data_IF_979418256163
#
_entry.id   IF_979418256163
#
_cell.length_a   1.000
_cell.length_b   1.000
_cell.length_c   1.000
_cell.angle_alpha   90.00
_cell.angle_beta   90.00
_cell.angle_gamma   90.00
#
_symmetry.space_group_name_H-M   'P 1'
#
loop_
_entity.id
_entity.type
_entity.pdbx_description
1 polymer ?
#
# COMPACT_ATOMS: atom_id res chain seq x y z
N UNK A 1 -13.67 -4.30 25.75
CA UNK A 1 -13.85 -6.23 25.51
C UNK A 1 -14.40 -5.90 23.56
N UNK A 2 -13.28 -6.03 22.89
CA UNK A 2 -13.70 -5.71 21.42
C UNK A 2 -13.75 -7.31 21.12
N UNK A 3 -15.44 -7.49 20.92
CA UNK A 3 -15.86 -8.75 20.81
C UNK A 3 -15.95 -8.76 18.55
N UNK A 4 -15.01 -10.03 18.27
CA UNK A 4 -15.46 -10.09 17.29
C UNK A 4 -16.50 -10.08 16.31
N UNK A 5 -16.73 -8.59 15.95
CA UNK A 5 -18.26 -8.66 14.81
C UNK A 5 -17.82 -9.26 13.88
N UNK A 6 -18.59 -9.98 13.45
CA UNK A 6 -17.96 -11.12 11.92
C UNK A 6 -18.90 -10.35 10.94
N UNK A 7 -20.15 -9.16 11.17
CA UNK A 7 -20.75 -8.89 9.92
C UNK A 7 -21.66 -7.67 11.22
N UNK A 8 -22.22 -6.61 10.28
CA UNK A 8 -22.89 -5.82 10.65
C UNK A 8 -23.79 -5.84 10.10
N UNK A 9 -25.55 -5.97 10.70
CA UNK A 9 -26.80 -5.56 9.89
C UNK A 9 -27.47 -4.87 10.54
N UNK A 10 -27.68 -3.78 9.36
CA UNK A 10 -28.28 -2.33 9.67
C UNK A 10 -29.24 -2.01 9.37
N UNK A 11 -30.24 -1.38 9.66
CA UNK A 11 -31.83 -0.90 9.31
C UNK A 11 -31.43 0.54 8.80
N UNK A 12 -32.13 0.95 7.48
CA UNK A 12 -31.69 2.32 7.30
C UNK A 12 -32.86 3.58 8.34
N UNK A 13 -34.09 2.76 8.55
CA UNK A 13 -34.72 3.83 9.11
C UNK A 13 -34.69 3.53 10.99
N UNK A 14 -33.42 4.13 11.34
CA UNK A 14 -33.25 4.02 13.22
C UNK A 14 -34.03 5.61 13.07
N UNK A 15 -34.37 5.86 14.87
CA UNK A 15 -34.96 6.89 15.44
C UNK A 15 -34.35 8.05 15.21
N UNK A 16 -32.37 7.58 15.31
CA UNK A 16 -31.51 8.81 15.35
C UNK A 16 -30.61 8.82 14.22
N UNK A 17 -30.64 8.23 13.31
CA UNK A 17 -29.99 8.14 12.03
C UNK A 17 -31.62 7.42 10.44
N UNK A 18 -31.35 8.50 9.60
CA UNK A 18 -32.46 8.23 8.67
C UNK A 18 -31.39 7.94 7.36
N UNK A 19 -31.97 6.82 6.82
CA UNK A 19 -31.56 6.81 5.13
C UNK A 19 -30.46 6.00 5.20
N UNK A 20 -29.50 6.78 3.95
CA UNK A 20 -27.93 6.16 3.47
C UNK A 20 -27.32 6.78 4.26
N UNK A 21 -27.05 7.63 5.43
CA UNK A 21 -26.71 7.77 6.01
C UNK A 21 -25.86 7.08 6.76
N UNK A 22 -26.38 6.52 7.40
CA UNK A 22 -26.12 5.39 8.27
C UNK A 22 -25.07 4.26 7.49
N UNK A 23 -25.65 3.82 6.06
CA UNK A 23 -24.94 3.22 5.12
C UNK A 23 -23.72 3.99 4.74
N UNK A 24 -23.27 4.94 4.81
CA UNK A 24 -22.17 5.52 4.50
C UNK A 24 -21.20 6.00 5.62
N UNK A 25 -21.67 5.82 6.88
CA UNK A 25 -20.82 6.16 7.81
C UNK A 25 -20.21 4.90 8.67
N UNK A 26 -20.95 3.65 8.49
CA UNK A 26 -20.04 2.58 9.04
C UNK A 26 -18.99 2.37 8.24
N UNK A 27 -19.04 1.80 6.45
CA UNK A 27 -17.72 1.88 6.13
C UNK A 27 -16.32 2.72 5.85
N UNK A 28 -17.09 3.60 6.56
CA UNK A 28 -16.34 4.78 6.63
C UNK A 28 -15.51 4.32 7.54
N UNK A 29 -16.00 3.85 8.75
CA UNK A 29 -15.40 3.72 10.60
C UNK A 29 -14.78 2.69 10.35
N UNK A 30 -15.43 1.73 10.09
CA UNK A 30 -15.03 0.47 10.18
C UNK A 30 -14.63 -0.13 8.93
N UNK A 31 -14.03 0.34 8.12
CA UNK A 31 -13.53 -0.59 6.39
C UNK A 31 -13.80 -2.03 6.16
N UNK A 32 -13.14 -2.74 7.35
CA UNK A 32 -12.82 -4.57 7.24
C UNK A 32 -14.38 -4.93 7.60
N UNK A 33 -15.25 -4.02 7.61
CA UNK A 33 -16.18 -5.00 8.54
C UNK A 33 -17.69 -5.06 7.59
N UNK A 34 -17.91 -6.25 7.27
CA UNK A 34 -19.16 -6.40 5.94
C UNK A 34 -20.24 -5.88 6.56
N UNK A 35 -21.33 -5.09 5.96
CA UNK A 35 -22.26 -4.27 5.88
C UNK A 35 -23.22 -5.16 5.70
N UNK A 36 -24.96 -5.19 5.81
CA UNK A 36 -25.54 -5.75 5.47
C UNK A 36 -26.66 -4.93 5.62
N UNK A 37 -27.69 -4.32 4.89
CA UNK A 37 -28.76 -3.26 4.99
C UNK A 37 -29.59 -3.71 4.34
N UNK A 38 -30.53 -3.18 5.91
CA UNK A 38 -32.38 -3.98 5.97
C UNK A 38 -33.08 -2.96 5.40
N UNK A 39 -33.41 -3.06 4.01
CA UNK A 39 -34.55 -1.94 3.36
C UNK A 39 -36.07 -2.15 3.28
N UNK A 40 -36.89 -1.01 3.43
CA UNK A 40 -38.61 -0.96 3.47
C UNK A 40 -38.77 -1.57 2.18
N UNK A 41 -40.08 -1.73 1.93
CA UNK A 41 -41.01 -2.46 0.62
C UNK A 41 -40.51 -1.54 -0.73
N UNK A 42 -40.63 0.00 -0.51
CA UNK A 42 -40.52 0.89 -1.39
C UNK A 42 -39.60 1.57 -1.66
N UNK A 43 -38.16 0.95 -1.05
CA UNK A 43 -36.99 1.72 -0.68
C UNK A 43 -35.50 1.01 -1.72
N UNK A 44 -35.72 0.26 -2.95
CA UNK A 44 -34.79 -0.20 -3.72
C UNK A 44 -33.63 0.74 -4.03
N UNK A 45 -34.18 1.88 -4.31
CA UNK A 45 -33.42 2.94 -4.66
C UNK A 45 -32.18 3.38 -3.44
N UNK A 46 -32.51 3.39 -2.23
CA UNK A 46 -32.05 3.66 -0.78
C UNK A 46 -30.86 2.34 -1.11
N UNK A 47 -31.37 0.71 -1.53
CA UNK A 47 -30.92 -0.37 -1.20
C UNK A 47 -29.12 -0.36 -2.29
N UNK A 48 -29.33 0.13 -3.47
CA UNK A 48 -28.52 0.25 -4.36
C UNK A 48 -27.31 1.97 -3.99
N UNK A 49 -27.72 2.55 -2.93
CA UNK A 49 -27.37 3.85 -2.37
C UNK A 49 -26.11 3.26 -1.59
N UNK A 50 -26.90 2.41 -0.85
CA UNK A 50 -26.12 1.70 0.20
C UNK A 50 -25.09 0.72 -0.35
N UNK A 51 -25.49 -0.14 -1.56
CA UNK A 51 -24.43 -0.77 -2.28
C UNK A 51 -23.53 -0.14 -2.65
N UNK A 52 -23.76 0.97 -3.05
CA UNK A 52 -22.15 2.31 -3.54
C UNK A 52 -21.56 2.66 -2.58
N UNK A 53 -21.98 2.80 -1.35
CA UNK A 53 -21.37 3.22 -0.47
C UNK A 53 -20.67 2.23 0.52
N UNK A 54 -21.02 1.12 -0.10
CA UNK A 54 -19.80 -0.16 0.29
C UNK A 54 -20.43 -0.99 1.38
N UNK A 55 -22.01 -1.35 1.27
CA UNK A 55 -22.49 -2.41 1.56
C UNK A 55 -22.23 -3.56 0.93
N UNK A 56 -21.93 -4.52 1.11
CA UNK A 56 -22.08 -6.02 0.96
C UNK A 56 -23.37 -6.39 0.07
N UNK A 57 -24.57 -6.09 0.69
CA UNK A 57 -25.46 -6.71 0.35
C UNK A 57 -26.74 -5.72 0.94
N UNK A 58 -27.98 -5.87 0.20
CA UNK A 58 -29.16 -5.42 1.26
C UNK A 58 -30.30 -6.12 0.86
N UNK A 59 -31.44 -6.50 2.25
CA UNK A 59 -32.37 -7.12 2.10
C UNK A 59 -33.75 -6.54 2.23
N UNK A 60 -34.79 -7.18 1.39
CA UNK A 60 -35.53 -6.26 2.22
C UNK A 60 -36.48 -6.96 3.30
N UNK A 61 -37.14 -5.92 4.20
CA UNK A 61 -37.66 -6.64 5.48
C UNK A 61 -38.40 -7.70 5.54
N UNK A 62 -39.02 -8.06 4.36
CA UNK A 62 -40.46 -8.77 4.35
C UNK A 62 -39.82 -9.95 3.80
N UNK A 63 -38.45 -9.81 3.33
CA UNK A 63 -37.20 -11.57 2.54
C UNK A 63 -36.61 -12.24 3.85
N UNK A 64 -36.89 -11.42 5.03
CA UNK A 64 -36.37 -11.75 6.35
C UNK A 64 -36.82 -13.20 6.70
N UNK A 65 -36.76 -14.21 5.24
CA UNK A 65 -37.17 -15.73 6.02
C UNK A 65 -35.50 -16.17 6.22
N UNK A 66 -35.37 -17.38 7.31
CA UNK A 66 -34.23 -17.64 7.53
C UNK A 66 -32.78 -18.35 6.86
N UNK A 67 -33.46 -18.44 5.68
CA UNK A 67 -32.23 -19.18 4.77
C UNK A 67 -31.61 -17.86 4.10
N UNK A 68 -32.39 -17.25 3.83
CA UNK A 68 -32.16 -15.94 2.66
C UNK A 68 -31.10 -14.69 3.61
N UNK A 69 -31.47 -14.27 4.99
CA UNK A 69 -30.47 -13.57 6.00
C UNK A 69 -29.30 -14.40 5.98
N UNK A 70 -29.52 -15.73 6.17
CA UNK A 70 -28.01 -17.14 6.70
C UNK A 70 -26.90 -16.24 4.88
N UNK A 71 -27.90 -16.53 4.11
CA UNK A 71 -26.83 -16.65 2.56
C UNK A 71 -26.58 -15.02 2.78
N UNK A 72 -27.02 -14.13 2.99
CA UNK A 72 -26.87 -12.70 2.43
C UNK A 72 -25.55 -12.84 3.40
N UNK A 73 -25.51 -12.82 5.17
CA UNK A 73 -24.44 -13.37 5.48
C UNK A 73 -23.44 -13.53 5.19
N UNK A 74 -23.58 -14.99 4.80
CA UNK A 74 -22.14 -15.44 4.39
C UNK A 74 -21.79 -14.89 3.23
N UNK A 75 -22.56 -14.53 2.21
CA UNK A 75 -21.93 -13.93 0.93
C UNK A 75 -21.09 -12.54 1.05
N UNK A 76 -22.15 -12.17 2.01
CA UNK A 76 -21.22 -10.66 2.79
C UNK A 76 -20.19 -10.55 3.24
N UNK A 77 -19.82 -11.53 3.60
CA UNK A 77 -18.45 -11.82 4.60
C UNK A 77 -17.30 -12.23 3.47
N UNK A 78 -18.04 -13.17 2.68
CA UNK A 78 -17.27 -13.83 1.58
C UNK A 78 -16.74 -12.35 0.57
N UNK A 79 -17.74 -11.37 0.20
CA UNK A 79 -17.38 -10.82 -0.75
C UNK A 79 -16.28 -9.53 0.01
N UNK A 80 -16.41 -9.47 1.21
CA UNK A 80 -15.17 -8.62 2.24
C UNK A 80 -13.74 -8.85 2.29
N UNK A 81 -14.07 -10.16 2.61
CA UNK A 81 -12.90 -11.05 2.56
C UNK A 81 -11.80 -10.58 1.04
N UNK A 82 -13.10 -10.77 -0.31
CA UNK A 82 -12.16 -11.11 -1.54
C UNK A 82 -11.99 -9.52 -2.01
N UNK A 83 -12.57 -8.46 -1.22
CA UNK A 83 -12.56 -6.93 -1.42
C UNK A 83 -11.29 -7.21 -1.06
N UNK A 84 -10.66 -6.94 0.14
CA UNK A 84 -9.62 -7.05 0.94
C UNK A 84 -8.82 -7.67 0.73
N UNK A 85 -8.64 -8.79 0.44
CA UNK A 85 -7.29 -9.83 -0.88
C UNK A 85 -6.79 -8.97 -1.64
N UNK A 86 -7.77 -8.27 -2.66
CA UNK A 86 -8.27 -7.86 -4.06
C UNK A 86 -6.64 -6.57 -3.44
N UNK A 87 -7.34 -6.00 -2.70
CA UNK A 87 -6.90 -4.35 -2.21
C UNK A 87 -5.63 -4.52 -1.53
N UNK A 88 -5.38 -5.44 -0.81
CA UNK A 88 -3.89 -6.28 -0.54
C UNK A 88 -3.02 -6.57 -1.29
N UNK A 89 -3.43 -7.14 -2.60
CA UNK A 89 -2.80 -8.01 -3.37
C UNK A 89 -2.14 -6.52 -4.65
N UNK A 90 -3.31 -5.81 -4.64
CA UNK A 90 -3.17 -4.48 -5.53
C UNK A 90 -1.76 -3.72 -4.67
N UNK A 91 -1.96 -3.49 -3.97
CA UNK A 91 -1.15 -2.71 -2.73
C UNK A 91 0.47 -3.57 -2.83
N UNK A 92 0.38 -4.80 -2.67
CA UNK A 92 2.07 -5.94 -2.90
C UNK A 92 2.17 -5.23 -4.29
N UNK A 93 1.62 -5.29 -5.55
CA UNK A 93 1.95 -4.93 -6.95
C UNK A 93 2.72 -3.71 -7.07
N UNK A 94 2.45 -2.75 -6.05
CA UNK A 94 2.18 -1.48 -5.71
C UNK A 94 4.01 -1.66 -5.40
N UNK A 95 4.78 -2.28 -4.24
CA UNK A 95 5.33 -2.26 -4.01
C UNK A 95 7.11 -2.45 -4.61
N UNK A 96 6.91 -2.66 -5.80
CA UNK A 96 8.17 -3.18 -6.79
C UNK A 96 7.31 -1.81 -7.88
N UNK A 97 8.70 -1.19 -8.03
CA UNK A 97 9.00 -0.93 -9.68
C UNK A 97 9.28 -1.72 -10.33
N UNK A 98 8.46 -1.53 -12.04
CA UNK A 98 8.13 -2.28 -13.46
C UNK A 98 9.84 -2.35 -13.59
N UNK A 99 10.40 -1.33 -13.82
CA UNK A 99 11.16 -1.08 -14.90
C UNK A 99 12.76 -1.67 -13.98
N UNK A 100 13.06 -1.25 -12.64
CA UNK A 100 13.94 -1.73 -12.05
C UNK A 100 13.83 -2.56 -10.95
N UNK A 101 12.40 -3.05 -11.16
CA UNK A 101 12.44 -4.37 -10.27
C UNK A 101 12.40 -3.85 -8.62
N UNK A 102 12.89 -2.61 -7.95
CA UNK A 102 13.69 -2.13 -6.70
C UNK A 102 12.24 -1.94 -5.82
N UNK A 103 12.10 -2.17 -4.74
CA UNK A 103 11.46 -1.49 -3.92
C UNK A 103 11.23 0.11 -3.83
N UNK A 104 9.67 0.20 -4.35
CA UNK A 104 8.76 1.54 -4.15
C UNK A 104 8.97 1.97 -3.16
N UNK A 105 8.49 3.57 -2.80
CA UNK A 105 8.40 4.48 -1.53
C UNK A 105 6.96 4.03 -0.69
N UNK A 106 5.79 3.11 -1.73
CA UNK A 106 5.07 2.23 -0.48
C UNK A 106 5.08 1.60 0.09
N UNK A 107 6.45 0.78 0.03
CA UNK A 107 7.27 -0.22 0.83
C UNK A 107 7.92 0.21 1.55
N UNK A 108 9.07 1.22 1.85
CA UNK A 108 9.58 2.00 2.22
C UNK A 108 8.56 2.64 3.20
N UNK A 109 7.90 2.44 2.99
CA UNK A 109 6.90 3.51 4.36
C UNK A 109 6.32 2.20 5.75
N UNK A 110 5.79 1.36 4.49
CA UNK A 110 5.51 0.53 5.71
C UNK A 110 6.58 -0.01 6.15
N UNK A 111 7.80 -0.33 6.14
CA UNK A 111 8.69 -1.02 6.34
C UNK A 111 9.44 -0.28 7.13
N UNK A 112 9.80 0.91 7.11
CA UNK A 112 10.30 2.03 7.45
C UNK A 112 10.14 2.14 9.46
N UNK A 113 9.25 1.39 10.47
CA UNK A 113 8.84 1.57 11.23
C UNK A 113 9.28 0.39 11.95
N UNK A 114 9.54 -0.73 11.07
CA UNK A 114 10.15 -2.09 11.86
C UNK A 114 11.73 -1.59 11.94
N UNK A 115 12.24 -0.87 10.25
CA UNK A 115 13.36 -1.25 10.57
C UNK A 115 13.99 -0.16 11.23
N UNK A 116 13.34 0.90 11.82
CA UNK A 116 13.68 1.54 13.06
C UNK A 116 13.90 1.48 14.52
N UNK A 117 13.01 0.11 14.44
CA UNK A 117 12.49 -0.27 15.90
C UNK A 117 13.96 -1.14 15.86
N UNK A 118 14.53 -1.94 14.86
CA UNK A 118 15.72 -3.09 14.85
C UNK A 118 16.76 -2.33 15.19
N UNK A 119 17.24 -1.44 14.60
CA UNK A 119 18.30 -0.23 14.70
C UNK A 119 17.90 0.16 16.13
N UNK A 120 17.45 0.59 16.82
CA UNK A 120 17.30 1.02 18.68
C UNK A 120 17.32 -0.26 18.99
N UNK A 121 16.84 -1.63 18.67
CA UNK A 121 17.08 -3.11 19.76
C UNK A 121 18.59 -3.72 19.47
N UNK A 122 19.07 -3.26 18.16
CA UNK A 122 20.43 -3.60 18.08
C UNK A 122 21.58 -2.60 18.50
N UNK A 123 21.55 -1.65 19.01
CA UNK A 123 22.52 -0.63 19.11
C UNK A 123 23.31 0.01 18.15
N UNK A 124 22.34 -0.20 17.10
CA UNK A 124 23.79 0.13 15.72
C UNK A 124 22.85 1.20 15.23
N UNK A 125 23.40 2.42 14.73
CA UNK A 125 23.20 3.11 13.39
C UNK A 125 22.37 3.23 12.25
N UNK A 126 21.56 3.97 11.50
CA UNK A 126 20.90 3.80 10.05
C UNK A 126 22.13 4.76 9.52
N UNK A 127 22.37 4.41 8.33
CA UNK A 127 22.58 5.30 7.68
C UNK A 127 21.54 5.88 6.07
N UNK A 128 21.13 7.08 5.84
CA UNK A 128 20.67 7.18 5.00
C UNK A 128 21.12 7.83 3.92
N UNK A 129 20.80 7.38 2.49
CA UNK A 129 21.18 8.05 1.27
C UNK A 129 20.02 8.34 0.46
N UNK A 130 20.14 9.74 0.20
CA UNK A 130 19.20 10.09 -1.45
C UNK A 130 20.72 10.21 -1.90
N UNK A 131 19.94 9.45 -3.44
CA UNK A 131 20.87 9.87 -4.69
C UNK A 131 19.24 10.32 -5.93
N UNK A 132 19.59 11.49 -6.58
CA UNK A 132 18.99 11.50 -7.37
C UNK A 132 19.76 12.14 -8.78
N UNK A 133 19.42 11.20 -9.91
CA UNK A 133 20.31 11.64 -10.99
C UNK A 133 20.04 13.26 -11.90
N UNK A 134 21.29 13.52 -11.84
CA UNK A 134 21.47 15.05 -12.59
C UNK A 134 21.54 14.93 -14.06
N UNK A 135 20.14 16.13 -14.64
CA UNK A 135 20.01 16.33 -15.74
C UNK A 135 19.26 14.91 -16.57
N UNK A 136 18.86 13.53 -15.79
CA UNK A 136 17.62 12.78 -16.35
C UNK A 136 16.69 13.13 -17.54
N UNK A 137 15.99 14.22 -17.12
CA UNK A 137 15.55 14.46 -17.90
C UNK A 137 15.91 14.66 -19.40
N UNK A 138 17.01 15.50 -19.58
CA UNK A 138 17.66 15.86 -20.58
C UNK A 138 18.02 14.68 -21.22
N UNK A 139 18.42 13.07 -20.71
CA UNK A 139 18.61 12.00 -21.07
C UNK A 139 17.19 11.73 -22.04
N UNK A 140 16.30 11.95 -21.29
CA UNK A 140 14.82 11.49 -22.10
C UNK A 140 14.51 12.08 -23.36
N UNK A 141 14.70 14.19 -23.24
CA UNK A 141 14.28 14.66 -23.95
C UNK A 141 15.13 14.50 -25.36
N UNK A 142 16.64 14.00 -25.08
CA UNK A 142 17.73 13.70 -26.15
C UNK A 142 17.75 12.53 -27.06
N UNK A 143 17.51 11.06 -26.39
CA UNK A 143 17.46 10.14 -26.80
C UNK A 143 16.18 9.15 -26.47
N UNK A 144 15.07 9.78 -25.75
CA UNK A 144 14.20 9.19 -25.66
C UNK A 144 13.79 8.40 -24.41
N UNK A 145 12.70 7.92 -23.95
CA UNK A 145 12.55 7.26 -22.78
C UNK A 145 13.17 5.76 -22.91
N UNK A 146 13.24 5.26 -24.02
CA UNK A 146 13.49 4.18 -23.70
C UNK A 146 15.37 3.36 -23.36
N UNK A 147 16.04 5.23 -23.83
CA UNK A 147 17.40 5.32 -23.34
C UNK A 147 17.33 5.77 -21.67
N UNK A 148 16.96 6.39 -21.56
CA UNK A 148 16.42 6.70 -19.83
C UNK A 148 15.96 5.31 -18.81
N UNK A 149 15.25 4.54 -19.45
CA UNK A 149 14.72 3.31 -19.03
C UNK A 149 16.08 2.50 -18.92
N UNK A 150 16.81 2.33 -20.27
CA UNK A 150 18.45 1.61 -19.85
C UNK A 150 19.20 2.18 -18.80
N UNK A 151 19.15 3.19 -18.83
CA UNK A 151 20.00 4.05 -17.44
C UNK A 151 19.49 3.83 -16.13
N UNK A 152 18.22 3.98 -15.61
CA UNK A 152 17.62 3.19 -14.49
C UNK A 152 18.10 1.76 -14.20
N UNK A 153 18.21 0.98 -15.18
CA UNK A 153 18.19 -0.45 -14.87
C UNK A 153 19.63 -0.59 -14.70
N UNK A 154 20.63 0.48 -15.26
CA UNK A 154 22.59 0.21 -15.20
C UNK A 154 22.25 0.73 -14.27
N UNK A 155 21.80 1.81 -13.53
CA UNK A 155 22.61 2.14 -11.94
C UNK A 155 21.83 1.37 -11.17
N UNK A 156 20.60 1.08 -11.03
CA UNK A 156 20.15 -0.17 -10.26
C UNK A 156 20.60 -1.35 -10.16
N UNK A 157 21.61 -1.96 -11.33
CA UNK A 157 22.42 -3.06 -11.16
C UNK A 157 23.79 -2.69 -10.21
N UNK A 158 24.33 -1.47 -10.80
CA UNK A 158 25.61 -1.11 -10.23
C UNK A 158 25.20 -0.66 -8.43
N UNK A 159 24.46 -0.15 -8.10
CA UNK A 159 24.03 0.27 -6.73
C UNK A 159 23.86 -0.82 -6.09
N UNK A 160 23.13 -1.93 -6.94
CA UNK A 160 23.11 -3.45 -5.69
C UNK A 160 24.21 -4.31 -5.75
N UNK A 161 25.38 -3.83 -7.07
CA UNK A 161 26.71 -4.61 -6.69
C UNK A 161 27.54 -3.54 -5.49
N UNK A 162 27.44 -2.35 -5.16
CA UNK A 162 28.27 -1.81 -4.60
C UNK A 162 27.48 -1.79 -2.81
N UNK A 163 26.28 -2.54 -2.83
CA UNK A 163 25.53 -1.85 -1.42
C UNK A 163 25.68 -3.88 -1.13
N UNK A 164 26.13 -3.82 0.58
CA UNK A 164 25.78 -5.07 1.21
C UNK A 164 24.32 -5.83 1.58
N UNK A 165 24.16 -6.81 1.40
CA UNK A 165 22.78 -7.92 1.57
C UNK A 165 22.11 -6.99 3.09
N UNK A 166 23.03 -6.85 4.08
CA UNK A 166 21.58 -5.95 4.50
C UNK A 166 21.14 -4.37 4.41
N UNK A 167 21.96 -3.81 3.59
CA UNK A 167 21.44 -2.74 3.24
C UNK A 167 19.88 -2.43 2.24
N UNK A 168 19.41 -1.73 2.29
CA UNK A 168 18.42 -1.69 1.66
C UNK A 168 18.14 -0.47 0.36
N UNK A 169 17.86 -0.64 -0.50
CA UNK A 169 17.56 0.14 -1.44
C UNK A 169 15.89 0.63 -2.26
N UNK A 170 15.84 1.66 -2.43
CA UNK A 170 14.43 1.70 -2.89
C UNK A 170 14.25 3.01 -3.94
N UNK A 171 13.31 3.15 -5.17
CA UNK A 171 12.85 3.96 -5.99
C UNK A 171 11.90 4.58 -5.44
N UNK A 172 12.03 5.95 -5.06
CA UNK A 172 11.10 6.89 -4.31
C UNK A 172 10.05 7.72 -5.44
N UNK A 173 11.09 7.76 -6.86
CA UNK A 173 10.34 8.29 -8.10
C UNK A 173 11.25 8.26 -9.12
N UNK A 174 10.38 8.08 -10.72
CA UNK A 174 11.61 8.29 -11.79
C UNK A 174 13.38 8.27 -11.57
N UNK A 175 14.44 9.15 -11.50
CA UNK A 175 15.01 9.43 -10.77
C UNK A 175 15.69 9.72 -9.50
N UNK A 176 14.72 9.13 -8.33
CA UNK A 176 15.27 9.43 -7.14
C UNK A 176 15.26 7.96 -6.58
N UNK A 177 16.30 8.03 -5.68
CA UNK A 177 16.51 6.53 -5.19
C UNK A 177 17.22 6.78 -3.87
N UNK A 178 17.15 5.91 -2.55
CA UNK A 178 16.87 6.07 -1.34
C UNK A 178 17.62 4.36 -0.76
N UNK A 179 18.58 4.70 0.08
CA UNK A 179 19.09 4.05 0.63
C UNK A 179 19.49 4.19 1.75
N UNK A 180 18.80 2.76 2.84
CA UNK A 180 19.14 2.23 4.03
C UNK A 180 20.47 1.32 4.01
N UNK A 181 21.54 2.08 4.99
CA UNK A 181 22.53 1.54 5.31
C UNK A 181 21.94 0.99 7.29
N UNK A 182 22.35 -0.47 6.72
CA UNK A 182 22.57 -1.03 8.32
C UNK A 182 23.93 -1.13 9.02
N UNK A 183 23.76 -1.38 10.45
CA UNK A 183 24.77 -1.56 11.20
C UNK A 183 25.85 -0.46 11.05
N UNK A 184 25.90 0.69 11.11
CA UNK A 184 25.86 2.19 11.05
C UNK A 184 26.46 2.16 12.31
N UNK A 185 27.73 2.82 12.92
CA UNK A 185 28.62 2.62 14.30
C UNK A 185 28.89 4.09 14.44
N UNK A 186 29.71 4.87 13.48
CA UNK A 186 30.17 6.22 13.30
C UNK A 186 30.16 6.50 12.23
N UNK A 187 30.49 8.00 11.62
CA UNK A 187 30.39 8.42 10.48
C UNK A 187 31.40 7.98 9.34
N UNK A 188 32.52 7.65 9.79
CA UNK A 188 33.58 6.92 9.22
C UNK A 188 32.67 5.32 9.01
N UNK A 189 32.25 4.82 9.23
CA UNK A 189 31.73 3.65 8.17
C UNK A 189 30.53 4.38 7.40
N UNK A 190 30.08 5.76 7.65
CA UNK A 190 29.14 6.00 6.82
C UNK A 190 29.84 6.95 5.40
N UNK A 191 30.94 7.47 5.63
CA UNK A 191 31.23 8.07 4.73
C UNK A 191 32.49 6.68 3.55
N UNK A 192 32.32 5.46 4.17
CA UNK A 192 32.74 4.71 3.44
C UNK A 192 31.99 4.39 2.94
N UNK A 193 31.08 3.76 3.43
CA UNK A 193 29.80 3.48 2.44
C UNK A 193 28.98 4.06 1.41
N UNK A 194 29.10 5.27 1.96
CA UNK A 194 28.65 6.56 1.01
C UNK A 194 29.59 6.47 -0.40
N UNK A 195 31.03 6.70 0.02
CA UNK A 195 32.65 6.28 -0.92
C UNK A 195 32.03 5.33 -2.13
N UNK A 196 31.58 3.77 -1.57
CA UNK A 196 31.44 3.09 -2.34
C UNK A 196 30.23 3.14 -3.17
N UNK A 197 28.98 3.65 -2.95
CA UNK A 197 27.60 4.02 -3.60
C UNK A 197 28.45 5.17 -4.96
N UNK A 198 29.10 6.19 -4.40
CA UNK A 198 29.71 6.92 -5.33
C UNK A 198 30.73 5.93 -6.30
N UNK A 199 31.69 5.74 -6.14
CA UNK A 199 32.57 4.38 -7.17
C UNK A 199 31.68 3.94 -7.87
N UNK A 200 30.62 3.69 -7.72
CA UNK A 200 29.85 2.84 -8.39
C UNK A 200 29.02 3.34 -9.46
N UNK A 201 29.38 4.81 -9.54
CA UNK A 201 29.08 5.60 -10.53
C UNK A 201 29.72 6.36 -11.40
N UNK A 202 31.19 5.86 -11.00
CA UNK A 202 32.58 6.44 -11.65
C UNK A 202 32.87 5.64 -12.97
N UNK A 203 32.34 4.73 -13.51
CA UNK A 203 32.30 4.19 -14.71
C UNK A 203 31.00 4.72 -15.69
N UNK A 204 31.76 5.11 -16.69
CA UNK A 204 30.59 6.05 -18.41
C UNK A 204 29.31 4.42 -18.43
N UNK A 205 28.24 4.99 -18.46
CA UNK A 205 27.04 4.43 -18.54
C UNK A 205 27.54 4.45 -20.03
N UNK A 206 27.56 3.72 -20.80
CA UNK A 206 27.70 2.61 -22.04
C UNK A 206 25.74 2.62 -22.27
#
# INVERSE_FOLDING_TARGET
>A
DTEDIAVAICDLNLPDSTGVETAIALPKAQPTLPLVVLTGLDDHATGITALRAGAQDYIHKNDLKGVRLSDAITFAIERKKNELELAEHALRLSFQDDLTGLPTRGLLNQEWPRTLAHSQCGGTGLGLVMIDLDNFKTINDRAGHLAGDAVLREITMRLRKGLRKSDQIYQLGGDEFFIILEGISDSTDLERATEQIRSAFNDDVT
#
